data_IF_540307268326
#
_entry.id   IF_540307268326
#
_cell.length_a   1.000
_cell.length_b   1.000
_cell.length_c   1.000
_cell.angle_alpha   90.00
_cell.angle_beta   90.00
_cell.angle_gamma   90.00
#
_symmetry.space_group_name_H-M   'P 1'
#
loop_
_entity.id
_entity.type
_entity.pdbx_description
1 polymer ?
#
# COMPACT_ATOMS: atom_id res chain seq x y z
N UNK A 1 -12.07 25.03 -1.69
CA UNK A 1 -10.88 24.07 -0.82
C UNK A 1 -11.14 22.70 -0.60
N UNK A 2 -12.21 22.47 0.11
CA UNK A 2 -12.60 20.97 0.20
C UNK A 2 -12.42 20.10 -1.36
N UNK A 3 -12.79 20.34 -2.09
CA UNK A 3 -12.41 19.74 -3.81
C UNK A 3 -11.30 19.53 -3.82
N UNK A 4 -10.81 20.44 -3.82
CA UNK A 4 -9.30 20.36 -4.19
C UNK A 4 -8.12 19.41 -3.24
N UNK A 5 -8.65 19.09 -1.70
CA UNK A 5 -7.93 18.45 -1.13
C UNK A 5 -8.14 16.97 -1.05
N UNK A 6 -9.81 16.47 -1.57
CA UNK A 6 -10.11 15.21 -1.88
C UNK A 6 -9.46 14.32 -3.11
N UNK A 7 -9.43 15.69 -4.05
CA UNK A 7 -8.86 14.56 -5.63
C UNK A 7 -7.36 14.76 -5.27
N UNK A 8 -6.72 15.47 -4.36
CA UNK A 8 -5.12 14.70 -4.08
C UNK A 8 -5.13 13.95 -3.17
N UNK A 9 -6.25 13.45 -2.16
CA UNK A 9 -5.74 12.34 -1.54
C UNK A 9 -6.10 11.06 -2.01
N UNK A 10 -7.35 11.23 -2.78
CA UNK A 10 -7.57 10.38 -3.74
C UNK A 10 -6.30 9.43 -4.89
N UNK A 11 -5.74 10.67 -5.54
CA UNK A 11 -4.37 10.18 -6.32
C UNK A 11 -3.45 9.67 -5.37
N UNK A 12 -3.11 10.25 -4.11
CA UNK A 12 -2.05 9.80 -3.14
C UNK A 12 -2.37 7.97 -3.21
N UNK A 13 -3.77 8.07 -2.86
CA UNK A 13 -3.95 6.42 -2.33
C UNK A 13 -4.03 5.80 -3.52
N UNK A 14 -4.41 6.24 -4.80
CA UNK A 14 -4.45 5.46 -6.00
C UNK A 14 -3.10 5.09 -6.03
N UNK A 15 -1.72 5.82 -6.16
CA UNK A 15 -0.43 5.76 -6.10
C UNK A 15 0.29 4.43 -5.24
N UNK A 16 -0.53 4.37 -3.90
CA UNK A 16 0.22 3.74 -2.71
C UNK A 16 -0.81 2.59 -3.17
N UNK A 17 -1.75 2.43 -3.64
CA UNK A 17 -2.32 0.91 -3.71
C UNK A 17 -2.00 0.71 -5.58
N UNK A 18 -1.20 1.03 -6.24
CA UNK A 18 -0.43 0.64 -7.31
C UNK A 18 -1.56 0.70 -8.37
N UNK A 19 -2.94 1.80 -8.21
CA UNK A 19 -3.61 1.49 -9.29
C UNK A 19 -3.20 1.70 -10.68
N UNK A 20 -3.60 1.13 -11.75
CA UNK A 20 -3.14 1.01 -13.03
C UNK A 20 -1.59 0.94 -13.21
N UNK A 21 -1.40 0.10 -12.46
CA UNK A 21 0.35 -0.23 -12.54
C UNK A 21 0.04 -1.15 -14.06
N UNK A 22 1.07 -0.80 -14.76
CA UNK A 22 1.61 -1.58 -15.72
C UNK A 22 2.02 -2.97 -15.55
N UNK A 23 1.20 -4.02 -16.89
CA UNK A 23 1.60 -5.43 -16.49
C UNK A 23 3.34 -5.44 -16.57
N UNK A 24 3.87 -6.07 -15.77
CA UNK A 24 5.09 -6.53 -16.29
C UNK A 24 4.88 -7.64 -17.39
N UNK A 25 6.02 -8.08 -18.01
CA UNK A 25 6.47 -8.61 -19.28
C UNK A 25 6.48 -9.71 -18.45
N UNK A 26 6.59 -11.00 -19.05
CA UNK A 26 6.78 -12.50 -18.96
C UNK A 26 8.92 -12.45 -18.99
N UNK A 27 8.82 -12.96 -17.80
CA UNK A 27 10.07 -13.65 -17.76
C UNK A 27 10.99 -12.77 -17.31
N UNK A 28 10.36 -11.85 -16.44
CA UNK A 28 11.33 -11.02 -15.49
C UNK A 28 12.00 -11.74 -14.24
N UNK A 29 12.98 -11.88 -14.34
CA UNK A 29 13.90 -12.48 -13.14
C UNK A 29 14.61 -11.33 -12.10
N UNK A 30 14.04 -11.43 -10.78
CA UNK A 30 15.17 -10.68 -10.04
C UNK A 30 16.38 -11.29 -9.71
N UNK A 31 17.53 -10.65 -9.73
CA UNK A 31 18.83 -11.08 -9.15
C UNK A 31 18.61 -11.09 -7.34
N UNK A 32 19.21 -11.94 -7.15
CA UNK A 32 19.06 -12.40 -5.66
C UNK A 32 19.77 -11.41 -5.11
N UNK A 33 20.42 -10.70 -5.11
CA UNK A 33 21.53 -9.39 -4.40
C UNK A 33 20.67 -8.34 -4.41
N UNK A 34 19.85 -8.25 -5.18
CA UNK A 34 18.77 -6.76 -5.46
C UNK A 34 17.60 -7.17 -4.19
N UNK A 35 16.96 -8.34 -4.66
CA UNK A 35 15.91 -8.45 -4.07
C UNK A 35 16.31 -9.00 -2.15
N UNK A 36 17.74 -9.36 -1.47
CA UNK A 36 18.28 -9.38 -0.47
C UNK A 36 18.24 -7.59 -0.05
N UNK A 37 18.90 -7.14 -0.95
CA UNK A 37 19.37 -5.43 -0.58
C UNK A 37 18.21 -4.92 -0.63
N UNK A 38 17.15 -4.89 -1.30
CA UNK A 38 15.71 -4.34 -1.32
C UNK A 38 14.90 -4.93 -0.48
N UNK A 39 14.80 -6.19 0.39
CA UNK A 39 14.53 -6.52 1.61
C UNK A 39 14.80 -6.06 2.90
N UNK A 40 16.13 -5.27 3.10
CA UNK A 40 17.18 -5.45 4.27
C UNK A 40 16.20 -4.31 4.91
N UNK A 41 15.43 -3.66 4.27
CA UNK A 41 15.14 -2.22 5.04
C UNK A 41 13.42 -2.38 5.01
N UNK A 42 13.15 -3.58 5.11
CA UNK A 42 11.44 -4.46 4.95
C UNK A 42 11.19 -4.38 6.58
N UNK A 43 10.01 -3.57 6.89
CA UNK A 43 9.22 -3.56 8.39
C UNK A 43 8.23 -5.19 7.77
N UNK A 44 8.33 -5.84 8.65
CA UNK A 44 7.67 -7.00 8.95
C UNK A 44 6.16 -7.25 9.92
N UNK A 45 5.01 -7.70 9.49
CA UNK A 45 3.86 -7.84 9.93
C UNK A 45 4.45 -8.72 11.18
N UNK A 46 3.70 -9.42 12.09
CA UNK A 46 4.15 -10.64 12.79
C UNK A 46 4.04 -11.57 12.44
N UNK A 47 3.80 -12.37 11.28
CA UNK A 47 3.90 -13.37 10.00
C UNK A 47 4.96 -13.29 9.40
N UNK A 48 5.16 -12.19 9.42
CA UNK A 48 6.44 -12.05 8.85
C UNK A 48 6.69 -11.57 7.34
N UNK A 49 5.11 -11.06 6.75
CA UNK A 49 4.94 -10.61 5.55
C UNK A 49 5.19 -8.95 5.39
N UNK A 50 5.88 -8.72 4.22
CA UNK A 50 5.93 -7.10 3.90
C UNK A 50 5.52 -6.30 2.51
N UNK A 51 5.64 -5.01 2.80
CA UNK A 51 4.67 -4.29 1.62
C UNK A 51 6.13 -4.69 0.85
N UNK A 52 7.40 -4.75 1.18
CA UNK A 52 8.86 -4.69 0.37
C UNK A 52 8.74 -5.88 -0.31
N UNK A 53 7.67 -6.98 -0.06
CA UNK A 53 7.59 -8.33 -0.58
C UNK A 53 7.08 -8.10 -2.01
N UNK A 54 8.29 -8.37 -2.74
CA UNK A 54 8.40 -8.66 -4.28
C UNK A 54 8.28 -10.34 -4.98
N UNK A 55 6.82 -10.05 -6.10
CA UNK A 55 6.36 -11.04 -6.49
C UNK A 55 7.34 -11.23 -8.21
N UNK A 56 7.29 -10.02 -8.78
CA UNK A 56 7.54 -10.15 -9.94
C UNK A 56 7.00 -11.24 -11.23
N UNK A 57 5.47 -10.81 -11.28
CA UNK A 57 5.12 -11.80 -12.05
C UNK A 57 4.20 -10.94 -13.26
N UNK A 58 3.35 -10.40 -12.48
CA UNK A 58 2.52 -9.49 -13.10
C UNK A 58 1.99 -8.16 -12.65
N UNK A 59 2.55 -7.91 -11.69
CA UNK A 59 3.11 -7.02 -10.59
C UNK A 59 3.82 -7.26 -9.86
N UNK A 60 4.51 -5.50 -9.31
CA UNK A 60 6.12 -5.21 -8.83
C UNK A 60 5.87 -6.13 -7.49
N UNK A 61 4.96 -5.74 -6.98
CA UNK A 61 4.86 -5.65 -5.47
C UNK A 61 3.89 -7.37 -4.99
N UNK A 62 3.96 -8.04 -4.22
CA UNK A 62 3.25 -9.13 -3.57
C UNK A 62 1.57 -8.48 -2.78
N UNK A 63 2.11 -7.36 -2.20
CA UNK A 63 0.68 -7.15 -1.72
C UNK A 63 0.54 -5.36 -2.52
N UNK A 64 -0.14 -5.16 -3.07
CA UNK A 64 -0.62 -3.65 -3.71
C UNK A 64 -0.77 -2.66 -3.34
N UNK A 65 0.24 -2.50 -1.87
CA UNK A 65 0.21 -1.55 -1.70
C UNK A 65 1.59 -0.57 -1.09
N UNK A 66 2.41 0.31 -1.53
CA UNK A 66 3.70 0.78 -1.74
C UNK A 66 4.31 1.03 -0.36
N UNK A 67 5.28 0.56 -0.27
CA UNK A 67 6.37 0.97 1.03
C UNK A 67 6.62 2.74 1.16
N UNK A 68 5.95 3.72 0.25
CA UNK A 68 6.26 4.52 0.08
C UNK A 68 5.79 4.90 1.21
N UNK A 69 4.37 4.42 2.40
CA UNK A 69 3.91 4.76 2.65
C UNK A 69 4.78 5.43 4.45
N UNK A 70 5.52 4.41 3.91
CA UNK A 70 6.61 4.64 5.38
C UNK A 70 7.94 5.48 5.13
N UNK A 71 8.02 6.33 3.73
CA UNK A 71 9.13 7.21 3.23
C UNK A 71 8.95 8.25 4.35
N UNK A 72 10.52 8.72 4.91
CA UNK A 72 10.22 10.58 5.55
C UNK A 72 9.18 11.48 4.71
N UNK A 73 9.15 10.92 3.71
CA UNK A 73 8.33 12.54 2.86
C UNK A 73 6.99 12.32 3.50
N UNK A 74 6.45 10.79 3.09
CA UNK A 74 4.86 10.62 3.25
C UNK A 74 4.57 10.97 5.25
N UNK A 75 5.75 10.74 6.03
CA UNK A 75 5.41 10.63 7.39
C UNK A 75 5.93 12.40 8.11
N UNK A 76 6.31 12.91 7.31
CA UNK A 76 6.42 14.26 6.93
C UNK A 76 5.25 15.21 6.68
N UNK A 77 4.41 14.65 5.85
CA UNK A 77 2.57 15.36 5.62
C UNK A 77 1.91 15.96 6.88
N UNK A 78 1.51 17.33 6.20
CA UNK A 78 0.92 17.70 7.38
C UNK A 78 -0.47 16.99 8.11
N UNK A 79 -0.39 16.47 9.26
CA UNK A 79 -1.94 15.74 9.65
C UNK A 79 -3.03 15.78 9.22
N UNK A 80 -3.44 16.73 9.08
CA UNK A 80 -5.19 17.06 8.37
C UNK A 80 -4.62 15.66 6.50
N UNK A 81 -3.84 16.24 6.48
CA UNK A 81 -3.83 15.85 5.10
C UNK A 81 -3.78 13.86 4.99
N UNK A 82 -2.36 13.30 6.12
CA UNK A 82 -2.24 12.29 6.55
C UNK A 82 -3.82 11.51 7.17
N UNK A 83 -4.28 12.63 7.48
CA UNK A 83 -5.23 11.55 8.48
C UNK A 83 -6.50 10.95 6.88
N UNK A 84 -6.79 12.32 6.13
CA UNK A 84 -7.53 11.63 4.78
C UNK A 84 -7.32 10.96 3.87
N UNK A 85 -5.75 10.56 4.06
CA UNK A 85 -5.37 9.63 3.16
C UNK A 85 -5.17 8.50 3.69
N UNK A 86 -5.27 8.40 5.11
CA UNK A 86 -5.63 6.88 5.91
C UNK A 86 -6.61 6.62 6.01
N UNK A 87 -7.98 7.77 6.11
CA UNK A 87 -9.44 7.34 6.36
C UNK A 87 -9.86 6.68 5.10
N UNK A 88 -9.21 7.09 3.63
CA UNK A 88 -9.62 6.49 2.29
C UNK A 88 -8.92 5.65 1.86
N UNK A 89 -7.62 5.45 2.46
CA UNK A 89 -6.96 3.82 2.74
C UNK A 89 -7.43 2.76 3.64
N UNK A 90 -7.98 3.13 4.42
CA UNK A 90 -8.95 1.81 5.49
C UNK A 90 -10.30 1.68 4.62
N UNK A 91 -10.64 2.88 4.31
CA UNK A 91 -12.24 2.11 3.31
C UNK A 91 -11.53 1.50 1.94
N UNK A 92 -10.44 1.94 1.65
CA UNK A 92 -10.05 1.48 -0.08
C UNK A 92 -9.62 -0.47 0.55
N UNK A 93 -9.50 -0.63 2.16
CA UNK A 93 -8.88 -2.01 2.53
C UNK A 93 -9.72 -2.79 3.12
N UNK A 94 -10.87 -1.98 3.65
CA UNK A 94 -11.98 -2.17 4.38
C UNK A 94 -12.80 -4.06 4.05
N UNK A 95 -13.09 -5.02 4.05
CA UNK A 95 -13.51 -6.38 3.63
C UNK A 95 -14.53 -6.06 3.03
N UNK A 96 -15.79 -5.64 2.93
CA UNK A 96 -17.16 -4.76 2.42
C UNK A 96 -16.71 -3.61 1.26
N UNK A 97 -15.46 -3.45 1.25
CA UNK A 97 -14.96 -2.00 -0.03
C UNK A 97 -15.75 -2.48 -1.04
N UNK A 98 -16.79 -1.85 -1.39
CA UNK A 98 -17.39 -1.57 -2.87
C UNK A 98 -17.28 -0.75 -3.86
N UNK A 99 -15.92 -0.02 -3.31
CA UNK A 99 -15.34 1.39 -4.81
C UNK A 99 -14.75 0.22 -6.05
N UNK A 100 -15.31 0.40 -6.53
CA UNK A 100 -15.31 -0.37 -7.99
C UNK A 100 -13.82 0.31 -8.46
N UNK A 101 -12.95 1.60 -7.92
CA UNK A 101 -11.70 1.81 -8.40
C UNK A 101 -10.65 0.79 -8.24
N UNK A 102 -10.76 0.03 -6.99
CA UNK A 102 -10.37 -0.97 -6.29
C UNK A 102 -10.50 -2.11 -5.80
N UNK A 103 -11.27 -2.41 -7.49
CA UNK A 103 -11.62 -3.55 -7.76
C UNK A 103 -10.78 -5.03 -8.17
N UNK A 104 -9.49 -4.06 -8.23
CA UNK A 104 -8.65 -5.25 -8.59
C UNK A 104 -8.08 -5.67 -7.45
N UNK A 105 -7.82 -4.91 -6.38
CA UNK A 105 -7.43 -6.10 -5.06
C UNK A 105 -8.56 -6.56 -4.43
N UNK A 106 -8.31 -8.04 -4.33
CA UNK A 106 -9.03 -8.89 -3.91
C UNK A 106 -9.28 -9.09 -2.57
N UNK A 107 -10.53 -9.79 -1.76
CA UNK A 107 -10.72 -9.46 -0.43
C UNK A 107 -9.40 -10.48 0.60
N UNK A 108 -9.11 -11.35 0.11
CA UNK A 108 -7.31 -11.93 0.59
C UNK A 108 -6.70 -11.14 0.58
N UNK A 109 -5.96 -10.48 -0.39
CA UNK A 109 -4.94 -9.18 -0.59
C UNK A 109 -5.20 -8.39 0.29
N UNK A 110 -6.58 -7.47 0.18
CA UNK A 110 -7.03 -6.26 1.18
C UNK A 110 -6.80 -6.99 2.66
N UNK A 111 -7.02 -7.92 3.11
CA UNK A 111 -7.05 -8.88 4.49
C UNK A 111 -5.39 -8.58 5.10
N UNK A 112 -4.42 -9.02 3.97
CA UNK A 112 -2.87 -9.15 4.04
C UNK A 112 -2.34 -7.79 4.02
N UNK A 113 -2.63 -6.92 2.97
CA UNK A 113 -2.11 -5.26 3.25
C UNK A 113 -2.75 -4.76 4.63
N UNK A 114 -3.79 -5.37 5.10
CA UNK A 114 -4.87 -4.41 6.19
C UNK A 114 -3.93 -5.07 7.76
N UNK A 115 -3.36 -6.28 7.36
CA UNK A 115 -2.62 -6.48 8.82
C UNK A 115 -1.17 -6.54 9.09
N UNK A 116 -0.70 -6.11 7.89
CA UNK A 116 0.79 -5.63 7.25
C UNK A 116 0.79 -3.99 7.95
N UNK A 117 -0.38 -3.44 7.58
CA UNK A 117 -0.62 -1.82 7.95
C UNK A 117 -0.37 -1.77 9.26
N UNK A 118 -1.52 -2.66 9.97
CA UNK A 118 -1.79 -2.59 11.48
C UNK A 118 -0.45 -3.03 12.09
N UNK A 119 0.10 -4.21 11.68
CA UNK A 119 1.05 -4.64 12.39
C UNK A 119 2.82 -3.34 12.52
N UNK A 120 2.68 -2.72 10.93
CA UNK A 120 4.03 -1.99 10.94
C UNK A 120 3.79 -0.65 10.61
N UNK A 121 2.53 -0.26 11.07
CA UNK A 121 2.48 1.10 11.00
C UNK A 121 1.46 1.93 11.99
N UNK A 122 1.98 2.18 13.28
CA UNK A 122 1.42 2.82 14.58
C UNK A 122 0.04 3.72 14.60
N UNK A 123 0.47 4.78 13.10
CA UNK A 123 -0.35 6.24 12.92
C UNK A 123 -1.62 5.62 11.88
N UNK A 124 -1.77 5.01 11.24
CA UNK A 124 -2.42 4.26 10.32
C UNK A 124 -3.62 3.21 11.62
N UNK A 125 -3.28 2.62 12.64
CA UNK A 125 -4.14 1.95 13.48
C UNK A 125 -5.72 2.53 13.44
N UNK A 126 -5.66 3.92 14.04
CA UNK A 126 -6.71 3.88 14.71
C UNK A 126 -8.20 3.96 13.65
N UNK A 127 -7.69 4.18 12.27
CA UNK A 127 -8.58 4.08 10.91
C UNK A 127 -9.33 2.87 10.41
N UNK A 128 -8.05 1.57 10.56
CA UNK A 128 -8.28 0.19 10.21
C UNK A 128 -9.30 -0.02 10.95
N UNK A 129 -10.20 -0.41 10.83
CA UNK A 129 -11.51 -1.11 11.27
C UNK A 129 -12.13 -2.27 11.17
#
# INVERSE_FOLDING_TARGET
>A
MKSVFSSVTREVVDALLSKDEAALPFGIKGIPEFDRDYASEALKSRDGKSLRDLTVRRHLYRYRCSPLIYSPMFQAMPAPLKKQIFETLADALHPDATDERYGYIKADERAEIFAILHDTLPDIRPFLN
#
